data_IF_980672133350
#
_entry.id   IF_980672133350
#
_cell.length_a   1.000
_cell.length_b   1.000
_cell.length_c   1.000
_cell.angle_alpha   90.00
_cell.angle_beta   90.00
_cell.angle_gamma   90.00
#
_symmetry.space_group_name_H-M   'P 1'
#
loop_
_entity.id
_entity.type
_entity.pdbx_description
1 polymer ?
#
# COMPACT_ATOMS: atom_id res chain seq x y z
N UNK A 1 14.59 66.98 -12.84
CA UNK A 1 14.40 66.25 -11.90
C UNK A 1 13.46 65.19 -11.61
N UNK A 2 12.13 65.67 -11.92
CA UNK A 2 10.96 64.87 -11.72
C UNK A 2 10.92 64.06 -12.74
N UNK A 3 11.42 64.16 -14.72
CA UNK A 3 11.43 63.11 -15.54
C UNK A 3 12.41 62.04 -14.73
N UNK A 4 13.36 62.33 -14.76
CA UNK A 4 14.89 61.60 -14.45
C UNK A 4 14.35 59.95 -13.36
N UNK A 5 13.26 60.78 -11.88
CA UNK A 5 12.91 59.89 -11.31
C UNK A 5 11.69 59.00 -11.74
N UNK A 6 11.08 59.73 -12.81
CA UNK A 6 10.06 58.98 -13.56
C UNK A 6 10.61 57.30 -14.37
N UNK A 7 11.90 57.76 -14.78
CA UNK A 7 12.00 56.96 -15.86
C UNK A 7 12.82 55.61 -14.56
N UNK A 8 13.41 55.66 -13.71
CA UNK A 8 14.09 55.64 -12.88
C UNK A 8 13.16 54.03 -12.37
N UNK A 9 11.99 54.96 -11.52
CA UNK A 9 10.86 54.13 -11.54
C UNK A 9 10.25 53.32 -12.17
N UNK A 10 10.20 53.49 -13.60
CA UNK A 10 9.59 52.66 -14.99
C UNK A 10 10.42 51.24 -15.25
N UNK A 11 11.91 51.71 -14.85
CA UNK A 11 12.80 50.64 -15.21
C UNK A 11 13.22 50.19 -13.71
N UNK A 12 12.34 50.46 -12.58
CA UNK A 12 12.43 49.35 -11.48
C UNK A 12 11.30 48.66 -11.46
N UNK A 13 9.97 48.53 -11.90
CA UNK A 13 9.37 47.97 -11.99
C UNK A 13 8.70 47.30 -13.77
N UNK A 14 9.79 46.76 -14.39
CA UNK A 14 10.02 45.80 -15.27
C UNK A 14 10.13 44.51 -14.55
N UNK A 15 9.27 43.39 -14.82
CA UNK A 15 9.59 42.59 -14.33
C UNK A 15 10.11 41.42 -14.98
N UNK A 16 11.34 40.97 -14.63
CA UNK A 16 11.37 39.81 -15.23
C UNK A 16 11.06 38.63 -15.45
N UNK A 17 10.45 38.74 -16.67
CA UNK A 17 9.20 37.47 -17.03
C UNK A 17 10.19 36.60 -17.25
N UNK A 18 11.11 36.10 -16.74
CA UNK A 18 11.89 34.58 -16.54
C UNK A 18 11.03 33.49 -16.07
N UNK A 19 10.46 33.04 -17.37
CA UNK A 19 9.88 31.31 -16.77
C UNK A 19 10.26 30.71 -15.43
N UNK A 20 10.07 30.69 -14.47
CA UNK A 20 10.73 29.74 -13.38
C UNK A 20 10.15 28.44 -13.23
N UNK A 21 9.26 28.50 -14.55
CA UNK A 21 8.67 26.55 -14.74
C UNK A 21 10.21 26.13 -15.47
N UNK A 22 10.52 24.79 -13.87
CA UNK A 22 11.20 23.40 -14.47
C UNK A 22 10.49 23.17 -15.31
N UNK A 23 10.78 22.51 -16.94
CA UNK A 23 9.96 21.38 -17.66
C UNK A 23 9.74 20.74 -16.86
N UNK A 24 8.71 20.03 -16.56
CA UNK A 24 7.96 18.90 -15.89
C UNK A 24 8.10 17.90 -17.37
N UNK A 25 9.54 16.88 -16.73
CA UNK A 25 9.62 15.80 -17.86
C UNK A 25 8.27 15.49 -18.46
N UNK A 26 8.25 15.42 -19.68
CA UNK A 26 7.20 14.83 -20.71
C UNK A 26 6.72 13.72 -19.68
N UNK A 27 5.50 13.86 -18.87
CA UNK A 27 4.86 12.65 -18.56
C UNK A 27 4.42 11.30 -19.20
N UNK A 28 4.99 10.47 -19.69
CA UNK A 28 5.20 9.68 -20.51
C UNK A 28 3.81 8.62 -20.17
N UNK A 29 2.63 8.76 -20.66
CA UNK A 29 1.49 7.80 -20.65
C UNK A 29 1.76 6.99 -21.34
N UNK A 30 2.30 5.89 -21.13
CA UNK A 30 1.92 4.30 -21.72
C UNK A 30 1.12 3.62 -21.83
N UNK A 31 0.35 3.28 -22.52
CA UNK A 31 -1.02 2.21 -22.33
C UNK A 31 -0.36 0.99 -22.43
N UNK A 32 -1.01 0.03 -21.72
CA UNK A 32 -0.44 -1.75 -21.38
C UNK A 32 -0.21 -2.25 -23.01
N UNK A 33 0.53 -2.98 -22.73
CA UNK A 33 1.10 -3.81 -24.06
C UNK A 33 -0.12 -4.42 -24.61
N UNK A 34 0.03 -5.42 -22.71
CA UNK A 34 -1.10 -6.46 -23.00
C UNK A 34 -2.32 -6.23 -21.55
N UNK A 35 -3.24 -6.08 -21.85
CA UNK A 35 -4.44 -6.54 -20.86
C UNK A 35 -4.87 -7.17 -21.17
N UNK A 36 -5.02 -8.72 -20.71
CA UNK A 36 -5.87 -9.86 -20.67
C UNK A 36 -6.77 -10.03 -20.26
N UNK A 37 -7.96 -10.75 -20.67
CA UNK A 37 -9.47 -10.48 -20.20
C UNK A 37 -9.32 -12.09 -20.01
N UNK A 38 -9.69 -12.21 -18.36
CA UNK A 38 -9.64 -13.71 -18.05
C UNK A 38 -10.42 -14.50 -19.07
N UNK A 39 -10.85 -15.31 -19.65
CA UNK A 39 -11.38 -15.47 -20.75
C UNK A 39 -12.69 -16.64 -19.88
N UNK A 40 -12.59 -17.17 -18.72
CA UNK A 40 -13.34 -18.13 -18.13
C UNK A 40 -13.56 -17.57 -16.75
N UNK A 41 -14.77 -17.94 -16.33
CA UNK A 41 -15.03 -17.12 -14.70
C UNK A 41 -14.06 -18.12 -13.78
N UNK A 42 -13.64 -17.62 -12.68
CA UNK A 42 -12.96 -18.03 -11.47
C UNK A 42 -13.04 -19.48 -11.44
N UNK A 43 -14.20 -19.61 -10.94
CA UNK A 43 -15.06 -21.11 -11.14
C UNK A 43 -14.43 -21.93 -11.80
N UNK A 44 -14.33 -21.71 -13.34
CA UNK A 44 -13.92 -22.51 -14.29
C UNK A 44 -12.36 -22.77 -14.89
N UNK A 45 -11.32 -21.99 -13.80
CA UNK A 45 -10.23 -21.58 -14.17
C UNK A 45 -9.18 -23.19 -14.04
N UNK A 46 -8.43 -23.28 -14.68
CA UNK A 46 -7.45 -24.34 -14.39
C UNK A 46 -6.65 -24.16 -13.06
N UNK A 47 -7.25 -24.65 -11.81
CA UNK A 47 -6.56 -24.09 -10.13
C UNK A 47 -4.85 -24.71 -9.96
N UNK A 48 -3.98 -23.29 -9.86
CA UNK A 48 -2.54 -23.82 -9.63
C UNK A 48 -2.29 -23.56 -8.07
N UNK A 49 -2.13 -24.81 -7.94
CA UNK A 49 -2.37 -25.17 -6.60
C UNK A 49 -0.49 -24.34 -5.65
N UNK A 50 -0.95 -23.96 -4.33
CA UNK A 50 0.25 -22.90 -3.77
C UNK A 50 1.47 -23.83 -3.56
N UNK A 51 2.98 -23.59 -3.44
CA UNK A 51 3.79 -23.97 -3.09
C UNK A 51 4.69 -23.39 -2.15
N UNK A 52 5.87 -23.66 -1.62
CA UNK A 52 6.63 -22.97 -0.94
C UNK A 52 7.47 -22.19 -2.44
N UNK A 53 7.66 -20.91 -1.87
CA UNK A 53 8.84 -20.39 -2.64
C UNK A 53 10.11 -20.34 -2.32
N UNK A 54 11.25 -20.94 -2.95
CA UNK A 54 12.88 -20.61 -3.31
C UNK A 54 12.98 -19.47 -2.99
N UNK A 55 13.71 -18.74 -1.94
CA UNK A 55 14.15 -17.56 -1.45
C UNK A 55 15.50 -17.30 -1.62
N UNK A 56 16.33 -18.27 -2.54
CA UNK A 56 17.63 -18.31 -2.70
C UNK A 56 17.95 -16.79 -2.67
N UNK A 57 17.54 -16.07 -3.33
CA UNK A 57 17.84 -14.48 -3.60
C UNK A 57 18.23 -13.72 -2.22
N UNK A 58 17.82 -14.51 -1.05
CA UNK A 58 17.01 -13.41 0.07
C UNK A 58 18.75 -13.76 0.71
N UNK A 59 19.18 -14.80 0.32
CA UNK A 59 20.26 -14.86 0.59
C UNK A 59 21.27 -14.15 0.84
N UNK A 60 21.56 -13.39 -0.44
CA UNK A 60 22.16 -12.04 -0.77
C UNK A 60 21.78 -10.61 0.44
N UNK A 61 22.88 -10.77 1.41
CA UNK A 61 22.62 -9.25 2.20
C UNK A 61 22.01 -8.20 1.58
N UNK A 62 20.49 -8.24 1.29
CA UNK A 62 19.89 -6.81 0.90
C UNK A 62 19.74 -5.96 1.88
N UNK A 63 20.32 -4.96 2.55
CA UNK A 63 21.01 -4.06 3.55
C UNK A 63 19.56 -3.18 3.50
N UNK A 64 18.96 -3.06 4.37
CA UNK A 64 18.11 -2.32 3.73
C UNK A 64 18.24 -0.79 4.38
N UNK A 65 18.75 -0.30 3.52
CA UNK A 65 19.18 1.69 3.77
C UNK A 65 18.40 2.56 4.20
N UNK A 66 17.15 2.23 4.29
CA UNK A 66 16.12 3.05 5.24
C UNK A 66 16.33 2.82 6.70
N UNK A 67 17.20 3.95 7.51
CA UNK A 67 16.99 4.48 8.46
C UNK A 67 18.09 3.54 9.82
N UNK A 68 19.19 3.33 9.74
CA UNK A 68 19.98 3.17 11.00
C UNK A 68 18.75 3.98 12.53
N UNK A 69 17.71 3.66 12.83
CA UNK A 69 16.86 4.14 13.96
C UNK A 69 18.06 3.64 15.07
N UNK A 70 18.82 4.90 15.39
CA UNK A 70 18.93 5.30 16.16
C UNK A 70 18.35 5.39 17.02
N UNK A 71 17.80 4.87 18.17
CA UNK A 71 16.87 5.27 19.33
C UNK A 71 17.20 6.96 19.70
N UNK A 72 16.20 7.74 19.68
CA UNK A 72 16.67 8.93 20.07
C UNK A 72 16.92 8.73 21.54
N UNK A 73 18.45 9.47 21.93
CA UNK A 73 18.28 9.53 23.41
C UNK A 73 17.00 9.54 24.39
N UNK A 74 16.45 8.82 24.79
CA UNK A 74 14.95 9.23 25.67
C UNK A 74 15.52 10.22 26.86
N UNK A 75 16.62 9.99 27.08
CA UNK A 75 17.30 11.19 28.48
C UNK A 75 16.46 12.51 28.07
N UNK A 76 15.64 13.36 27.38
CA UNK A 76 15.47 14.48 26.99
C UNK A 76 13.76 14.85 26.85
N UNK A 77 12.68 13.35 27.16
CA UNK A 77 11.69 13.45 26.82
C UNK A 77 10.77 13.99 27.79
N UNK A 78 10.48 15.17 27.65
CA UNK A 78 9.93 16.37 28.27
C UNK A 78 8.23 15.90 27.72
N UNK A 79 7.16 14.80 28.79
CA UNK A 79 6.11 14.65 28.65
C UNK A 79 5.32 15.93 28.50
N UNK A 80 5.02 16.20 26.61
CA UNK A 80 3.89 16.92 26.60
C UNK A 80 2.79 17.29 27.27
N UNK A 81 1.96 18.19 27.87
CA UNK A 81 1.07 18.09 28.57
C UNK A 81 0.20 18.42 27.16
N UNK A 82 -1.15 17.72 27.09
CA UNK A 82 -1.88 17.56 26.01
C UNK A 82 -3.19 18.12 26.76
N UNK A 83 -3.75 18.91 26.38
CA UNK A 83 -5.24 19.59 27.55
C UNK A 83 -6.52 18.57 27.03
N UNK A 84 -6.14 17.69 26.06
CA UNK A 84 -7.05 16.93 25.75
C UNK A 84 -6.49 15.62 24.98
N UNK A 85 -6.19 14.75 26.20
CA UNK A 85 -5.26 13.62 26.12
C UNK A 85 -6.54 12.80 26.77
N UNK A 86 -6.89 12.01 25.87
CA UNK A 86 -8.01 10.66 26.55
C UNK A 86 -7.49 9.96 27.42
N UNK A 87 -7.89 10.34 28.96
CA UNK A 87 -8.09 10.06 30.72
C UNK A 87 -8.31 8.50 30.11
N UNK A 88 -9.09 8.04 29.40
CA UNK A 88 -9.76 7.20 29.34
C UNK A 88 -10.32 6.22 28.06
N UNK A 89 -10.29 5.13 28.12
CA UNK A 89 -10.27 3.89 27.13
C UNK A 89 -11.91 4.08 26.75
N UNK A 90 -12.29 4.17 25.80
CA UNK A 90 -13.54 3.90 24.94
C UNK A 90 -14.09 2.61 25.45
N UNK A 91 -15.35 2.94 25.68
CA UNK A 91 -16.04 1.83 24.95
C UNK A 91 -16.38 1.08 23.74
N UNK A 92 -15.29 -0.24 23.47
CA UNK A 92 -15.94 -0.80 22.66
C UNK A 92 -17.23 -1.16 22.40
N UNK A 93 -18.59 -0.61 22.02
CA UNK A 93 -19.53 -2.01 21.79
C UNK A 93 -19.54 -2.25 20.21
N UNK A 94 -18.65 -2.93 20.13
CA UNK A 94 -18.40 -3.75 18.74
C UNK A 94 -19.50 -5.59 18.60
N UNK A 95 -20.21 -5.59 17.88
CA UNK A 95 -20.73 -7.13 18.09
C UNK A 95 -20.22 -7.92 18.22
N UNK A 96 -18.25 -8.23 18.09
CA UNK A 96 -17.25 -8.72 17.47
C UNK A 96 -17.55 -9.57 16.59
N UNK A 97 -16.44 -10.65 16.00
CA UNK A 97 -16.09 -10.82 14.51
C UNK A 97 -17.46 -11.55 14.28
N UNK A 98 -18.60 -11.82 13.51
CA UNK A 98 -19.63 -12.71 13.56
C UNK A 98 -19.50 -13.90 12.18
N UNK A 99 -18.15 -14.25 12.18
CA UNK A 99 -17.87 -15.48 11.60
C UNK A 99 -15.62 -15.54 12.01
N UNK A 100 -15.65 -16.22 12.58
CA UNK A 100 -14.13 -16.90 12.61
C UNK A 100 -13.66 -18.23 11.54
N UNK A 101 -12.72 -17.59 10.43
CA UNK A 101 -12.21 -18.73 9.86
C UNK A 101 -10.24 -19.10 10.09
N UNK A 102 -9.92 -19.79 9.65
CA UNK A 102 -8.63 -20.63 9.76
C UNK A 102 -7.56 -19.54 8.58
N UNK A 103 -8.19 -19.12 7.44
CA UNK A 103 -7.74 -18.26 6.66
C UNK A 103 -6.66 -19.27 5.97
N UNK A 104 -6.20 -18.81 4.88
CA UNK A 104 -4.83 -19.80 3.82
C UNK A 104 -4.07 -19.79 4.52
N UNK A 105 -3.20 -19.21 5.62
CA UNK A 105 -2.04 -19.51 6.55
C UNK A 105 -0.80 -19.18 5.82
N UNK A 106 0.18 -20.19 6.21
CA UNK A 106 1.42 -19.56 5.21
C UNK A 106 1.81 -20.58 4.36
N UNK A 107 1.02 -20.77 3.67
CA UNK A 107 1.36 -21.91 2.35
C UNK A 107 2.34 -21.66 1.34
N UNK A 108 3.21 -20.34 1.53
CA UNK A 108 4.40 -20.38 0.53
C UNK A 108 5.44 -20.22 1.43
N UNK A 109 5.60 -20.62 2.69
CA UNK A 109 6.88 -20.21 3.24
C UNK A 109 7.52 -19.05 3.33
N UNK A 110 6.42 -18.14 3.24
CA UNK A 110 7.03 -16.23 2.89
C UNK A 110 6.48 -15.35 4.25
N UNK A 111 7.62 -14.54 4.47
CA UNK A 111 7.50 -14.04 5.43
C UNK A 111 8.15 -12.59 4.91
N UNK A 112 7.62 -11.66 5.63
CA UNK A 112 6.98 -11.23 6.62
C UNK A 112 5.58 -11.98 5.74
N UNK A 113 4.27 -12.10 6.89
CA UNK A 113 3.33 -12.44 6.23
C UNK A 113 2.39 -11.83 5.36
N UNK A 114 2.22 -10.99 4.27
CA UNK A 114 1.51 -9.78 3.56
C UNK A 114 0.08 -10.33 3.68
N UNK A 115 -0.75 -10.18 4.71
CA UNK A 115 -2.33 -10.45 4.69
C UNK A 115 -2.71 -9.29 4.60
N UNK A 116 -4.23 -9.91 2.64
CA UNK A 116 -4.88 -8.84 2.78
C UNK A 116 -6.56 -9.49 2.44
N UNK A 117 -7.56 -8.80 2.32
CA UNK A 117 -9.05 -9.37 2.06
C UNK A 117 -9.95 -8.16 1.84
N UNK A 118 -10.57 -8.63 0.90
CA UNK A 118 -11.90 -7.86 0.79
C UNK A 118 -13.47 -8.75 1.01
N UNK A 119 -14.55 -7.87 1.26
CA UNK A 119 -15.44 -8.37 1.72
C UNK A 119 -16.89 -7.89 0.49
N UNK A 120 -17.18 -8.89 -0.56
CA UNK A 120 -18.17 -8.98 -1.42
C UNK A 120 -19.79 -9.33 -0.79
N UNK A 121 -20.94 -9.19 -1.31
CA UNK A 121 -22.32 -8.92 -1.51
C UNK A 121 -22.05 -10.54 -0.26
N UNK A 122 -21.64 -11.45 -1.25
CA UNK A 122 -21.92 -12.86 -0.89
C UNK A 122 -20.29 -13.52 -0.61
N UNK A 123 -19.60 -13.10 -0.77
CA UNK A 123 -18.38 -13.36 -0.40
C UNK A 123 -17.15 -13.21 0.15
N UNK A 124 -16.14 -13.24 1.00
CA UNK A 124 -15.09 -12.89 1.69
C UNK A 124 -13.59 -13.28 0.63
N UNK A 125 -12.72 -12.80 0.52
CA UNK A 125 -11.97 -13.00 -1.00
C UNK A 125 -10.51 -12.93 -0.05
N UNK A 126 -10.13 -13.80 0.71
CA UNK A 126 -8.12 -13.55 1.48
C UNK A 126 -7.48 -13.74 0.37
N UNK A 127 -6.09 -12.97 0.49
CA UNK A 127 -4.91 -13.20 -0.01
C UNK A 127 -4.34 -13.16 0.60
N UNK A 128 -3.05 -14.68 0.96
CA UNK A 128 -1.53 -13.91 1.61
C UNK A 128 -0.30 -14.30 0.89
N UNK A 129 0.40 -13.39 0.69
CA UNK A 129 1.15 -12.81 0.11
C UNK A 129 1.07 -13.63 -1.68
N UNK A 130 1.48 -14.97 -1.80
CA UNK A 130 1.63 -15.09 -3.21
C UNK A 130 0.03 -16.28 -3.46
N UNK A 131 -0.90 -16.52 -2.41
CA UNK A 131 -1.89 -17.73 -2.32
C UNK A 131 -3.44 -16.62 -1.87
N UNK A 132 -4.08 -17.06 -2.41
CA UNK A 132 -5.92 -16.31 -1.81
C UNK A 132 -6.75 -17.82 -1.88
N UNK A 133 -7.51 -17.31 -1.27
CA UNK A 133 -9.06 -18.10 -0.85
C UNK A 133 -9.97 -17.06 -1.05
N UNK A 134 -11.24 -17.90 -1.09
CA UNK A 134 -12.57 -17.47 -1.13
C UNK A 134 -13.70 -18.43 0.01
N UNK A 135 -14.04 -17.61 0.52
CA UNK A 135 -15.29 -17.96 1.54
C UNK A 135 -16.54 -17.59 1.40
N UNK A 136 -17.64 -18.32 1.71
CA UNK A 136 -18.84 -17.73 1.73
C UNK A 136 -19.21 -17.04 3.11
N UNK A 137 -20.12 -16.30 3.60
CA UNK A 137 -20.49 -15.25 4.39
C UNK A 137 -20.25 -16.07 5.63
N UNK A 138 -20.53 -17.61 5.69
CA UNK A 138 -20.70 -18.24 6.87
C UNK A 138 -18.95 -18.93 7.24
N UNK A 139 -18.33 -18.87 6.44
CA UNK A 139 -16.85 -19.15 6.77
C UNK A 139 -16.84 -20.18 5.82
N UNK A 140 -17.75 -20.90 5.39
CA UNK A 140 -17.26 -22.31 4.60
C UNK A 140 -16.27 -21.82 2.91
N UNK A 141 -15.28 -22.52 3.12
CA UNK A 141 -13.77 -22.10 1.89
C UNK A 141 -14.82 -22.77 0.64
N UNK A 142 -14.72 -22.07 -0.25
CA UNK A 142 -15.64 -22.49 -1.47
C UNK A 142 -14.34 -22.35 -2.74
N UNK A 143 -13.53 -21.54 -2.43
CA UNK A 143 -12.13 -21.86 -3.78
C UNK A 143 -11.01 -21.38 -3.32
N UNK A 144 -10.27 -22.49 -3.49
CA UNK A 144 -8.55 -22.62 -3.40
C UNK A 144 -8.04 -23.28 -1.44
N UNK A 145 -7.28 -23.47 -0.94
CA UNK A 145 -5.94 -21.75 -1.39
C UNK A 145 -5.64 -22.04 -2.61
N UNK A 146 -5.26 -21.27 -3.83
CA UNK A 146 -4.68 -21.45 -5.21
C UNK A 146 -3.88 -20.30 -5.18
N UNK A 147 -2.65 -20.43 -5.92
CA UNK A 147 -1.38 -19.71 -6.86
C UNK A 147 -1.96 -18.47 -6.88
N UNK A 148 -1.77 -17.24 -6.87
CA UNK A 148 -2.05 -15.99 -7.38
C UNK A 148 -1.79 -16.02 -8.97
N UNK A 149 -1.06 -16.94 -9.37
CA UNK A 149 -0.69 -16.81 -10.71
C UNK A 149 -1.88 -17.75 -11.39
N UNK A 150 -2.78 -18.01 -10.95
CA UNK A 150 -4.00 -18.49 -11.46
C UNK A 150 -4.94 -17.48 -12.06
N UNK A 151 -4.63 -16.11 -11.63
CA UNK A 151 -5.62 -14.95 -11.99
C UNK A 151 -4.98 -14.25 -13.18
N UNK A 152 -3.67 -15.00 -13.56
CA UNK A 152 -3.00 -14.01 -14.82
C UNK A 152 -1.53 -15.36 -15.78
#
# INVERSE_FOLDING_TARGET
>A
MKQLLIYLVLHAFLPLLAPAQQPLSPRTVRKAAFADKTPQQLRDMTVILPGERKRAWKDGIIKNESVEMTPKNEANYEPGTYENLQQTKGEIKSRGPMVNIDGVGNVNGVYPPDTDGDVGPNHYFQMINLSFAIYNKNGTKLYGPADNSTLW
#
